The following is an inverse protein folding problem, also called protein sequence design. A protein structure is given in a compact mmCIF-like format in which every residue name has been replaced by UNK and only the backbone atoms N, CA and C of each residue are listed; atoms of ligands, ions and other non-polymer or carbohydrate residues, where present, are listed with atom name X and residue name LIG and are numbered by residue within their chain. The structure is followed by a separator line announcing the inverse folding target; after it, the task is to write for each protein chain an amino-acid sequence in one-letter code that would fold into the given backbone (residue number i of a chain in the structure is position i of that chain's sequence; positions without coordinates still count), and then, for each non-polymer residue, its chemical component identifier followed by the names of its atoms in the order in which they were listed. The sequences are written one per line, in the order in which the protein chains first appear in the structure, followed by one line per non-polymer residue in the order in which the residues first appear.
data_IF_097136345436
#
_entry.id   IF_097136345436
#
_cell.length_a   1.000
_cell.length_b   1.000
_cell.length_c   1.000
_cell.angle_alpha   90.00
_cell.angle_beta   90.00
_cell.angle_gamma   90.00
#
_symmetry.space_group_name_H-M   'P 1'
#
loop_
_entity.id
_entity.type
_entity.pdbx_description
1 polymer ?
2 non-polymer ?
3 non-polymer ?
4 non-polymer ?
5 water ?
#
# COMPACT_ATOMS: atom_id res chain seq x y z
N UNK A 3 -21.60 2.55 13.55
CA UNK A 3 -21.61 3.01 12.13
C UNK A 3 -20.32 3.71 11.75
N UNK A 4 -19.21 3.00 11.86
CA UNK A 4 -17.92 3.55 11.43
C UNK A 4 -17.95 3.83 9.92
N UNK A 5 -17.01 4.66 9.46
CA UNK A 5 -17.06 5.12 8.07
C UNK A 5 -16.87 4.00 7.05
N UNK A 6 -15.97 3.06 7.31
CA UNK A 6 -15.76 1.97 6.38
C UNK A 6 -17.02 1.09 6.25
N UNK A 7 -17.65 0.76 7.36
CA UNK A 7 -18.89 0.00 7.30
C UNK A 7 -19.95 0.76 6.51
N UNK A 8 -20.06 2.06 6.76
CA UNK A 8 -21.05 2.86 6.09
C UNK A 8 -20.81 2.93 4.59
N UNK A 9 -19.56 3.11 4.19
CA UNK A 9 -19.27 3.20 2.78
C UNK A 9 -19.30 1.85 2.05
N UNK A 10 -18.95 0.77 2.75
CA UNK A 10 -19.16 -0.57 2.24
C UNK A 10 -20.61 -0.76 1.89
N UNK A 11 -21.51 -0.30 2.77
CA UNK A 11 -22.94 -0.48 2.50
C UNK A 11 -23.37 0.31 1.28
N UNK A 12 -22.84 1.53 1.16
CA UNK A 12 -23.20 2.45 0.10
C UNK A 12 -22.60 2.09 -1.25
N UNK A 13 -21.30 1.79 -1.26
CA UNK A 13 -20.57 1.64 -2.52
C UNK A 13 -20.19 0.20 -2.82
N UNK A 14 -20.16 -0.65 -1.79
CA UNK A 14 -19.52 -1.96 -1.84
C UNK A 14 -19.97 -2.87 -2.98
N UNK A 15 -21.27 -2.99 -3.15
CA UNK A 15 -21.78 -3.90 -4.16
C UNK A 15 -21.42 -3.45 -5.59
N UNK A 16 -21.46 -2.14 -5.85
CA UNK A 16 -21.08 -1.62 -7.17
C UNK A 16 -19.58 -1.78 -7.43
N UNK A 17 -18.77 -1.64 -6.39
CA UNK A 17 -17.32 -1.84 -6.54
C UNK A 17 -17.06 -3.29 -6.95
N UNK A 18 -17.65 -4.24 -6.23
CA UNK A 18 -17.41 -5.66 -6.53
C UNK A 18 -17.89 -6.00 -7.94
N UNK A 19 -19.04 -5.47 -8.34
CA UNK A 19 -19.56 -5.69 -9.68
C UNK A 19 -18.59 -5.21 -10.74
N UNK A 20 -17.96 -4.06 -10.50
CA UNK A 20 -17.04 -3.44 -11.45
C UNK A 20 -15.78 -4.30 -11.58
N UNK A 21 -15.26 -4.77 -10.45
CA UNK A 21 -14.05 -5.61 -10.48
C UNK A 21 -14.30 -6.85 -11.36
N UNK A 22 -15.42 -7.52 -11.10
CA UNK A 22 -15.75 -8.72 -11.88
C UNK A 22 -16.01 -8.39 -13.35
N UNK A 23 -16.68 -7.27 -13.60
CA UNK A 23 -16.94 -6.86 -14.97
C UNK A 23 -15.66 -6.73 -15.78
N UNK A 24 -14.69 -5.97 -15.28
CA UNK A 24 -13.49 -5.76 -16.12
C UNK A 24 -12.65 -7.03 -16.23
N UNK A 25 -12.59 -7.83 -15.18
CA UNK A 25 -11.81 -9.09 -15.24
C UNK A 25 -12.45 -10.07 -16.19
N UNK A 26 -13.77 -9.98 -16.35
CA UNK A 26 -14.52 -10.96 -17.09
C UNK A 26 -14.47 -10.75 -18.60
N UNK A 27 -14.00 -9.59 -19.05
CA UNK A 27 -13.95 -9.32 -20.48
C UNK A 27 -12.99 -10.30 -21.16
N UNK A 28 -13.52 -11.16 -22.03
CA UNK A 28 -12.65 -12.11 -22.74
C UNK A 28 -12.20 -13.34 -21.96
N UNK A 29 -12.73 -13.48 -20.74
CA UNK A 29 -12.26 -14.49 -19.82
C UNK A 29 -12.84 -15.88 -20.10
N UNK A 30 -11.95 -16.84 -20.35
CA UNK A 30 -12.38 -18.21 -20.66
C UNK A 30 -13.02 -18.85 -19.42
N UNK A 31 -14.10 -19.63 -19.60
CA UNK A 31 -14.79 -20.26 -18.48
C UNK A 31 -13.90 -21.09 -17.54
N UNK A 32 -12.98 -21.88 -18.11
CA UNK A 32 -12.12 -22.72 -17.28
C UNK A 32 -10.95 -21.97 -16.61
N UNK A 33 -10.86 -20.64 -16.85
CA UNK A 33 -9.87 -19.75 -16.19
C UNK A 33 -10.58 -18.83 -15.20
N UNK A 34 -11.89 -18.80 -15.25
CA UNK A 34 -12.66 -17.85 -14.45
C UNK A 34 -12.41 -17.94 -12.95
N UNK A 35 -12.51 -19.13 -12.38
CA UNK A 35 -12.30 -19.27 -10.95
C UNK A 35 -10.92 -18.78 -10.53
N UNK A 36 -9.89 -19.17 -11.29
CA UNK A 36 -8.52 -18.75 -10.97
C UNK A 36 -8.36 -17.23 -11.01
N UNK A 37 -8.96 -16.58 -12.01
CA UNK A 37 -8.82 -15.13 -12.20
C UNK A 37 -9.65 -14.33 -11.19
N UNK A 38 -10.86 -14.78 -10.89
CA UNK A 38 -11.69 -14.04 -9.92
C UNK A 38 -11.27 -14.27 -8.48
N UNK A 39 -10.45 -15.29 -8.25
CA UNK A 39 -10.13 -15.72 -6.89
C UNK A 39 -9.67 -14.57 -6.00
N UNK A 40 -8.73 -13.77 -6.52
CA UNK A 40 -8.11 -12.71 -5.73
C UNK A 40 -9.09 -11.62 -5.27
N UNK A 41 -10.15 -11.39 -6.04
CA UNK A 41 -11.15 -10.39 -5.65
C UNK A 41 -12.32 -11.03 -4.91
N UNK A 42 -12.29 -12.34 -4.74
CA UNK A 42 -13.34 -13.00 -3.97
C UNK A 42 -12.89 -13.39 -2.57
N UNK A 43 -11.65 -13.05 -2.21
CA UNK A 43 -11.12 -13.43 -0.88
C UNK A 43 -11.35 -12.36 0.18
N UNK A 44 -12.08 -11.30 -0.16
CA UNK A 44 -12.35 -10.25 0.82
C UNK A 44 -11.34 -9.13 0.72
N UNK A 45 -11.20 -8.37 1.79
CA UNK A 45 -10.34 -7.17 1.75
C UNK A 45 -11.17 -5.96 2.14
N UNK A 46 -10.51 -4.93 2.66
CA UNK A 46 -11.21 -3.75 3.17
C UNK A 46 -11.70 -2.80 2.09
N UNK A 47 -11.13 -2.89 0.88
CA UNK A 47 -11.51 -2.02 -0.23
C UNK A 47 -11.34 -0.54 0.11
N UNK A 48 -10.40 -0.22 0.97
CA UNK A 48 -10.18 1.16 1.38
C UNK A 48 -9.87 2.08 0.20
N UNK A 49 -9.09 1.60 -0.76
CA UNK A 49 -8.69 2.47 -1.86
C UNK A 49 -9.88 2.90 -2.76
N UNK A 50 -10.69 1.96 -3.25
CA UNK A 50 -11.82 2.37 -4.07
C UNK A 50 -12.84 3.15 -3.25
N UNK A 51 -12.99 2.83 -1.97
CA UNK A 51 -13.90 3.65 -1.14
C UNK A 51 -13.45 5.10 -1.11
N UNK A 52 -12.14 5.31 -1.01
CA UNK A 52 -11.57 6.66 -1.05
C UNK A 52 -11.79 7.37 -2.40
N UNK A 53 -11.60 6.64 -3.49
CA UNK A 53 -11.87 7.18 -4.80
C UNK A 53 -13.31 7.72 -4.93
N UNK A 54 -14.24 6.88 -4.52
CA UNK A 54 -15.66 7.20 -4.66
C UNK A 54 -16.04 8.33 -3.70
N UNK A 55 -15.52 8.29 -2.47
CA UNK A 55 -15.77 9.41 -1.53
C UNK A 55 -15.23 10.73 -2.08
N UNK A 56 -14.05 10.68 -2.70
CA UNK A 56 -13.46 11.91 -3.25
C UNK A 56 -14.35 12.47 -4.39
N UNK A 57 -14.85 11.58 -5.25
CA UNK A 57 -15.68 12.00 -6.35
C UNK A 57 -16.94 12.62 -5.78
N UNK A 58 -17.50 11.99 -4.75
CA UNK A 58 -18.78 12.47 -4.20
C UNK A 58 -18.60 13.80 -3.47
N UNK A 59 -17.47 13.98 -2.81
CA UNK A 59 -17.25 15.24 -2.11
C UNK A 59 -17.22 16.41 -3.09
N UNK A 60 -16.55 16.23 -4.23
CA UNK A 60 -16.34 17.32 -5.16
C UNK A 60 -17.50 17.57 -6.13
N UNK A 61 -18.33 16.55 -6.36
CA UNK A 61 -19.38 16.62 -7.40
C UNK A 61 -20.80 16.21 -6.96
N UNK A 62 -20.93 15.58 -5.79
CA UNK A 62 -22.19 14.97 -5.37
C UNK A 62 -22.46 13.58 -5.92
N UNK A 63 -21.64 13.15 -6.88
CA UNK A 63 -21.86 11.85 -7.54
C UNK A 63 -20.63 10.98 -7.37
N UNK A 64 -20.89 9.72 -7.16
CA UNK A 64 -19.82 8.74 -7.02
C UNK A 64 -19.78 7.76 -8.16
N UNK A 65 -20.94 7.44 -8.74
CA UNK A 65 -20.98 6.40 -9.76
C UNK A 65 -20.05 6.64 -10.97
N UNK A 66 -19.87 7.90 -11.40
CA UNK A 66 -18.99 8.20 -12.53
C UNK A 66 -17.54 7.78 -12.23
N UNK A 67 -17.23 7.65 -10.95
CA UNK A 67 -15.85 7.26 -10.57
C UNK A 67 -15.66 5.75 -10.41
N UNK A 68 -16.66 4.95 -10.76
CA UNK A 68 -16.56 3.51 -10.58
C UNK A 68 -15.44 2.89 -11.43
N UNK A 69 -15.26 3.37 -12.67
CA UNK A 69 -14.14 2.82 -13.42
C UNK A 69 -12.79 3.09 -12.73
N UNK A 70 -12.56 4.32 -12.32
CA UNK A 70 -11.36 4.68 -11.54
C UNK A 70 -11.25 3.87 -10.25
N UNK A 71 -12.37 3.60 -9.59
CA UNK A 71 -12.32 2.84 -8.34
C UNK A 71 -11.89 1.38 -8.61
N UNK A 72 -12.41 0.80 -9.70
CA UNK A 72 -11.98 -0.52 -10.13
C UNK A 72 -10.50 -0.49 -10.48
N UNK A 73 -10.04 0.56 -11.18
CA UNK A 73 -8.60 0.64 -11.52
C UNK A 73 -7.75 0.53 -10.26
N UNK A 74 -8.07 1.36 -9.25
CA UNK A 74 -7.18 1.42 -8.11
C UNK A 74 -7.18 0.10 -7.31
N UNK A 75 -8.33 -0.55 -7.18
CA UNK A 75 -8.41 -1.80 -6.45
C UNK A 75 -7.79 -2.95 -7.25
N UNK A 76 -7.95 -2.92 -8.58
CA UNK A 76 -7.29 -3.94 -9.41
C UNK A 76 -5.76 -3.78 -9.36
N UNK A 77 -5.26 -2.54 -9.36
CA UNK A 77 -3.81 -2.36 -9.20
C UNK A 77 -3.33 -2.91 -7.84
N UNK A 78 -4.08 -2.60 -6.79
CA UNK A 78 -3.79 -3.14 -5.47
C UNK A 78 -3.69 -4.65 -5.52
N UNK A 79 -4.66 -5.30 -6.16
CA UNK A 79 -4.68 -6.76 -6.19
C UNK A 79 -3.65 -7.37 -7.12
N UNK A 80 -3.31 -6.65 -8.19
CA UNK A 80 -2.24 -7.04 -9.10
C UNK A 80 -0.94 -7.10 -8.34
N UNK A 81 -0.66 -6.04 -7.56
CA UNK A 81 0.53 -5.97 -6.75
C UNK A 81 0.54 -7.10 -5.70
N UNK A 82 -0.62 -7.41 -5.11
CA UNK A 82 -0.63 -8.49 -4.12
C UNK A 82 -0.36 -9.86 -4.70
N UNK A 83 -0.91 -10.15 -5.88
CA UNK A 83 -0.71 -11.42 -6.54
C UNK A 83 0.79 -11.64 -6.72
N UNK A 84 1.48 -10.63 -7.26
CA UNK A 84 2.92 -10.77 -7.44
C UNK A 84 3.71 -10.73 -6.14
N UNK A 85 3.28 -9.92 -5.18
CA UNK A 85 3.98 -9.87 -3.90
C UNK A 85 3.91 -11.23 -3.24
N UNK A 86 2.77 -11.92 -3.37
CA UNK A 86 2.64 -13.26 -2.76
C UNK A 86 3.61 -14.24 -3.42
N UNK A 87 3.84 -14.10 -4.73
CA UNK A 87 4.82 -14.96 -5.37
C UNK A 87 6.22 -14.66 -4.86
N UNK A 88 6.57 -13.38 -4.85
CA UNK A 88 7.91 -12.94 -4.50
C UNK A 88 8.28 -13.32 -3.07
N UNK A 89 7.32 -13.18 -2.15
CA UNK A 89 7.57 -13.48 -0.74
C UNK A 89 7.13 -14.88 -0.35
N UNK A 90 6.69 -15.65 -1.34
CA UNK A 90 6.14 -16.99 -1.13
C UNK A 90 5.11 -17.00 0.00
N UNK A 91 4.11 -16.13 -0.12
CA UNK A 91 3.11 -16.01 0.92
C UNK A 91 2.04 -17.05 0.71
N UNK A 92 1.74 -17.82 1.76
CA UNK A 92 0.74 -18.89 1.67
C UNK A 92 -0.66 -18.41 2.01
N UNK A 93 -0.77 -17.39 2.86
CA UNK A 93 -2.10 -16.99 3.34
C UNK A 93 -2.26 -15.49 3.26
N UNK A 94 -3.46 -15.04 2.90
CA UNK A 94 -3.78 -13.62 2.90
C UNK A 94 -5.25 -13.48 3.15
N UNK A 95 -5.62 -12.52 3.99
CA UNK A 95 -7.02 -12.34 4.37
C UNK A 95 -7.61 -13.65 4.94
N UNK A 96 -6.77 -14.45 5.58
CA UNK A 96 -7.21 -15.70 6.22
C UNK A 96 -7.46 -16.88 5.28
N UNK A 97 -7.10 -16.71 4.01
CA UNK A 97 -7.33 -17.74 2.99
C UNK A 97 -6.05 -17.96 2.19
N UNK A 98 -5.95 -19.08 1.49
CA UNK A 98 -4.76 -19.32 0.66
C UNK A 98 -4.65 -18.23 -0.40
N UNK A 99 -3.40 -17.90 -0.74
CA UNK A 99 -3.12 -16.92 -1.78
C UNK A 99 -3.33 -17.57 -3.14
N UNK A 100 -3.33 -16.76 -4.19
CA UNK A 100 -3.47 -17.32 -5.53
C UNK A 100 -2.35 -18.32 -5.78
N UNK A 101 -1.12 -17.93 -5.46
CA UNK A 101 0.02 -18.84 -5.72
C UNK A 101 -0.10 -20.15 -4.94
N UNK A 102 -0.63 -20.09 -3.72
CA UNK A 102 -0.80 -21.30 -2.92
C UNK A 102 -1.85 -22.23 -3.53
N UNK A 103 -3.00 -21.68 -3.87
CA UNK A 103 -4.14 -22.49 -4.32
C UNK A 103 -3.96 -23.02 -5.75
N UNK A 104 -3.33 -22.22 -6.60
CA UNK A 104 -3.24 -22.54 -8.04
C UNK A 104 -1.81 -22.86 -8.55
N UNK A 105 -0.80 -22.34 -7.86
CA UNK A 105 0.61 -22.52 -8.22
C UNK A 105 1.21 -21.18 -8.63
N UNK A 106 2.51 -21.02 -8.43
CA UNK A 106 3.21 -19.79 -8.73
C UNK A 106 3.09 -19.43 -10.21
N UNK A 107 3.17 -20.42 -11.08
CA UNK A 107 3.19 -20.11 -12.51
C UNK A 107 1.78 -19.77 -13.01
N UNK A 108 0.78 -20.45 -12.46
CA UNK A 108 -0.59 -20.09 -12.74
C UNK A 108 -0.87 -18.69 -12.24
N UNK A 109 -0.29 -18.31 -11.09
CA UNK A 109 -0.50 -16.96 -10.57
C UNK A 109 0.10 -15.90 -11.50
N UNK A 110 1.23 -16.24 -12.14
CA UNK A 110 1.76 -15.31 -13.16
C UNK A 110 0.76 -15.06 -14.28
N UNK A 111 0.10 -16.13 -14.78
CA UNK A 111 -0.86 -15.95 -15.85
C UNK A 111 -2.04 -15.10 -15.37
N UNK A 112 -2.40 -15.27 -14.09
CA UNK A 112 -3.49 -14.47 -13.53
C UNK A 112 -3.04 -13.00 -13.41
N UNK A 113 -1.85 -12.77 -12.89
CA UNK A 113 -1.34 -11.40 -12.77
C UNK A 113 -1.30 -10.66 -14.10
N UNK A 114 -0.87 -11.37 -15.13
CA UNK A 114 -0.87 -10.79 -16.47
C UNK A 114 -2.28 -10.38 -16.90
N UNK A 115 -3.25 -11.22 -16.59
CA UNK A 115 -4.66 -10.98 -16.91
C UNK A 115 -5.14 -9.72 -16.18
N UNK A 116 -4.80 -9.61 -14.89
CA UNK A 116 -5.23 -8.44 -14.11
C UNK A 116 -4.75 -7.14 -14.78
N UNK A 117 -3.52 -7.09 -15.29
CA UNK A 117 -3.10 -5.82 -15.85
C UNK A 117 -3.89 -5.42 -17.10
N UNK A 118 -4.36 -6.38 -17.88
CA UNK A 118 -5.14 -6.03 -19.05
C UNK A 118 -6.56 -5.71 -18.64
N UNK A 119 -7.03 -6.29 -17.54
CA UNK A 119 -8.34 -5.84 -17.01
C UNK A 119 -8.26 -4.38 -16.56
N UNK A 120 -7.14 -4.01 -15.94
CA UNK A 120 -6.86 -2.61 -15.57
C UNK A 120 -6.95 -1.71 -16.79
N UNK A 121 -6.36 -2.14 -17.91
CA UNK A 121 -6.41 -1.37 -19.14
C UNK A 121 -7.86 -1.24 -19.64
N UNK A 122 -8.66 -2.30 -19.52
CA UNK A 122 -10.08 -2.21 -19.89
C UNK A 122 -10.80 -1.16 -19.06
N UNK A 123 -10.49 -1.09 -17.77
CA UNK A 123 -11.10 -0.07 -16.92
C UNK A 123 -10.63 1.33 -17.30
N UNK A 124 -9.34 1.50 -17.56
CA UNK A 124 -8.79 2.74 -18.11
C UNK A 124 -9.59 3.23 -19.32
N UNK A 125 -9.89 2.32 -20.23
CA UNK A 125 -10.56 2.69 -21.46
C UNK A 125 -12.04 3.03 -21.21
N UNK A 126 -12.52 2.70 -20.01
CA UNK A 126 -13.92 2.97 -19.62
C UNK A 126 -14.07 4.24 -18.76
N UNK A 127 -12.97 4.93 -18.46
CA UNK A 127 -13.00 6.16 -17.66
C UNK A 127 -13.46 7.34 -18.51
N UNK A 128 -13.75 8.48 -17.85
CA UNK A 128 -14.14 9.64 -18.64
C UNK A 128 -12.98 10.26 -19.43
N UNK A 129 -11.74 9.91 -19.09
CA UNK A 129 -10.58 10.55 -19.69
C UNK A 129 -9.48 9.50 -19.97
N UNK A 130 -9.72 8.62 -20.95
CA UNK A 130 -8.86 7.44 -21.07
C UNK A 130 -7.36 7.69 -21.26
N UNK A 131 -6.96 8.65 -22.09
CA UNK A 131 -5.52 8.83 -22.27
C UNK A 131 -4.86 9.39 -21.00
N UNK A 132 -5.59 10.21 -20.25
CA UNK A 132 -5.04 10.73 -18.97
C UNK A 132 -4.88 9.60 -17.96
N UNK A 133 -5.91 8.78 -17.82
CA UNK A 133 -5.83 7.70 -16.85
C UNK A 133 -4.75 6.69 -17.28
N UNK A 134 -4.63 6.47 -18.59
CA UNK A 134 -3.65 5.49 -19.07
C UNK A 134 -2.25 5.89 -18.61
N UNK A 135 -1.94 7.18 -18.75
CA UNK A 135 -0.62 7.68 -18.36
C UNK A 135 -0.44 7.59 -16.85
N UNK A 136 -1.48 7.97 -16.12
CA UNK A 136 -1.40 7.93 -14.66
C UNK A 136 -1.25 6.52 -14.10
N UNK A 137 -1.92 5.56 -14.71
CA UNK A 137 -1.75 4.18 -14.32
C UNK A 137 -0.34 3.70 -14.59
N UNK A 138 0.21 3.99 -15.77
CA UNK A 138 1.62 3.58 -16.02
C UNK A 138 2.56 4.16 -14.99
N UNK A 139 2.36 5.44 -14.65
CA UNK A 139 3.24 6.09 -13.67
C UNK A 139 3.09 5.50 -12.28
N UNK A 140 1.85 5.19 -11.87
CA UNK A 140 1.62 4.64 -10.53
C UNK A 140 2.13 3.20 -10.41
N UNK A 141 1.95 2.39 -11.45
CA UNK A 141 2.46 1.02 -11.36
C UNK A 141 4.00 1.02 -11.36
N UNK A 142 4.60 1.90 -12.15
CA UNK A 142 6.08 1.99 -12.10
C UNK A 142 6.52 2.44 -10.69
N UNK A 143 5.77 3.35 -10.07
CA UNK A 143 6.12 3.75 -8.69
C UNK A 143 6.05 2.57 -7.73
N UNK A 144 4.97 1.79 -7.79
CA UNK A 144 4.84 0.64 -6.91
C UNK A 144 5.96 -0.38 -7.18
N UNK A 145 6.27 -0.61 -8.46
CA UNK A 145 7.33 -1.55 -8.79
C UNK A 145 8.66 -1.07 -8.22
N UNK A 146 8.95 0.22 -8.38
CA UNK A 146 10.17 0.80 -7.84
C UNK A 146 10.20 0.75 -6.31
N UNK A 147 9.07 1.07 -5.68
CA UNK A 147 9.00 0.96 -4.21
C UNK A 147 9.29 -0.44 -3.70
N UNK A 148 8.73 -1.46 -4.38
CA UNK A 148 8.95 -2.86 -4.01
C UNK A 148 10.42 -3.23 -4.19
N UNK A 149 10.99 -2.80 -5.32
CA UNK A 149 12.42 -3.07 -5.57
C UNK A 149 13.26 -2.50 -4.43
N UNK A 150 12.97 -1.28 -4.03
CA UNK A 150 13.73 -0.63 -2.97
C UNK A 150 13.53 -1.35 -1.65
N UNK A 151 12.28 -1.68 -1.31
CA UNK A 151 12.01 -2.32 -0.03
C UNK A 151 12.84 -3.61 0.06
N UNK A 152 12.93 -4.34 -1.06
CA UNK A 152 13.69 -5.59 -1.07
C UNK A 152 15.21 -5.35 -0.94
N UNK A 153 15.72 -4.36 -1.68
CA UNK A 153 17.14 -4.01 -1.57
C UNK A 153 17.52 -3.39 -0.25
N UNK A 154 16.51 -2.92 0.51
CA UNK A 154 16.76 -2.43 1.89
C UNK A 154 16.83 -3.56 2.90
N UNK A 155 16.54 -4.80 2.50
CA UNK A 155 16.66 -5.94 3.42
C UNK A 155 18.14 -6.21 3.69
N UNK A 156 18.41 -6.83 4.83
CA UNK A 156 19.77 -7.14 5.23
C UNK A 156 20.19 -8.58 4.93
N UNK A 157 19.21 -9.44 4.63
CA UNK A 157 19.42 -10.87 4.41
C UNK A 157 18.13 -11.50 3.87
N UNK A 158 18.15 -12.79 3.58
CA UNK A 158 16.93 -13.58 3.38
C UNK A 158 16.42 -13.77 1.96
N UNK A 159 17.21 -13.37 0.97
CA UNK A 159 16.79 -13.52 -0.43
C UNK A 159 17.77 -14.41 -1.17
N UNK A 160 17.28 -15.12 -2.19
CA UNK A 160 18.15 -15.99 -2.99
C UNK A 160 18.37 -15.45 -4.42
N UNK A 161 17.67 -14.39 -4.83
CA UNK A 161 17.89 -13.82 -6.17
C UNK A 161 19.21 -13.07 -6.24
N UNK A 162 20.05 -13.38 -7.23
CA UNK A 162 21.34 -12.71 -7.34
C UNK A 162 21.23 -11.20 -7.36
N UNK A 163 20.23 -10.65 -8.07
CA UNK A 163 20.05 -9.22 -8.08
C UNK A 163 19.75 -8.64 -6.67
N UNK A 164 18.90 -9.34 -5.90
CA UNK A 164 18.51 -8.86 -4.59
C UNK A 164 19.68 -8.89 -3.63
N UNK A 165 20.59 -9.86 -3.80
CA UNK A 165 21.80 -9.93 -2.94
C UNK A 165 22.87 -8.94 -3.39
N UNK A 166 23.15 -8.95 -4.69
CA UNK A 166 24.24 -8.16 -5.22
C UNK A 166 23.94 -6.66 -5.31
N UNK A 167 22.67 -6.29 -5.46
CA UNK A 167 22.32 -4.87 -5.53
C UNK A 167 21.80 -4.33 -4.20
N UNK A 168 21.86 -5.16 -3.17
CA UNK A 168 21.50 -4.73 -1.83
C UNK A 168 22.17 -3.42 -1.45
N UNK A 169 21.40 -2.46 -0.92
CA UNK A 169 21.99 -1.17 -0.55
C UNK A 169 22.90 -1.25 0.66
N UNK A 170 24.01 -0.51 0.61
CA UNK A 170 24.96 -0.55 1.71
C UNK A 170 24.39 0.16 2.93
N UNK A 171 23.67 1.25 2.69
CA UNK A 171 23.07 2.01 3.80
C UNK A 171 21.63 2.37 3.44
N UNK A 172 20.79 2.45 4.46
CA UNK A 172 19.41 2.92 4.30
C UNK A 172 19.06 4.01 5.31
N UNK A 173 18.98 5.24 4.81
CA UNK A 173 18.73 6.39 5.67
C UNK A 173 17.24 6.60 5.86
N UNK A 174 16.87 7.49 6.78
CA UNK A 174 15.46 7.83 6.95
C UNK A 174 14.89 8.41 5.66
N UNK A 175 15.66 9.28 4.99
CA UNK A 175 15.20 9.88 3.73
C UNK A 175 14.96 8.75 2.70
N UNK A 176 15.85 7.76 2.67
CA UNK A 176 15.67 6.62 1.76
C UNK A 176 14.36 5.89 2.10
N UNK A 177 14.13 5.67 3.38
CA UNK A 177 12.93 5.00 3.85
C UNK A 177 11.69 5.77 3.40
N UNK A 178 11.68 7.09 3.59
CA UNK A 178 10.49 7.88 3.23
C UNK A 178 10.21 7.84 1.72
N UNK A 179 11.27 7.90 0.93
CA UNK A 179 11.13 7.83 -0.52
C UNK A 179 10.52 6.47 -0.90
N UNK A 180 11.06 5.40 -0.31
CA UNK A 180 10.56 4.05 -0.59
C UNK A 180 9.08 3.89 -0.22
N UNK A 181 8.67 4.34 0.98
CA UNK A 181 7.26 4.14 1.32
C UNK A 181 6.31 5.04 0.50
N UNK A 182 6.79 6.22 0.07
CA UNK A 182 5.98 7.10 -0.76
C UNK A 182 5.68 6.40 -2.06
N UNK A 183 6.65 5.65 -2.56
CA UNK A 183 6.43 4.88 -3.79
C UNK A 183 5.61 3.61 -3.55
N UNK A 184 6.00 2.83 -2.55
CA UNK A 184 5.37 1.51 -2.33
C UNK A 184 3.93 1.55 -1.82
N UNK A 185 3.60 2.57 -1.00
CA UNK A 185 2.29 2.62 -0.35
C UNK A 185 1.60 3.94 -0.67
N UNK A 186 2.34 5.05 -0.61
CA UNK A 186 1.71 6.37 -0.78
C UNK A 186 1.13 6.62 -2.16
N UNK A 187 1.86 6.24 -3.21
CA UNK A 187 1.47 6.61 -4.56
C UNK A 187 0.07 6.09 -4.94
N UNK A 188 -0.28 4.90 -4.47
CA UNK A 188 -1.56 4.32 -4.88
C UNK A 188 -2.70 4.93 -4.10
N UNK A 189 -2.44 5.32 -2.84
CA UNK A 189 -3.45 6.05 -2.06
C UNK A 189 -3.66 7.47 -2.60
N UNK A 190 -2.55 8.12 -2.94
CA UNK A 190 -2.60 9.40 -3.66
C UNK A 190 -3.44 9.27 -4.96
N UNK A 191 -3.15 8.24 -5.73
CA UNK A 191 -3.90 8.01 -6.95
C UNK A 191 -5.39 7.74 -6.66
N UNK A 192 -5.69 6.99 -5.60
CA UNK A 192 -7.09 6.68 -5.30
C UNK A 192 -7.87 7.99 -5.15
N UNK A 193 -7.30 8.93 -4.40
CA UNK A 193 -7.99 10.20 -4.14
C UNK A 193 -8.01 11.07 -5.42
N UNK A 194 -6.85 11.22 -6.05
CA UNK A 194 -6.77 12.07 -7.25
C UNK A 194 -7.74 11.55 -8.34
N UNK A 195 -7.75 10.24 -8.56
CA UNK A 195 -8.61 9.66 -9.59
C UNK A 195 -10.08 9.80 -9.35
N UNK A 196 -10.49 9.87 -8.09
CA UNK A 196 -11.92 10.18 -7.78
C UNK A 196 -12.26 11.59 -8.27
N UNK A 197 -11.36 12.54 -8.02
CA UNK A 197 -11.56 13.90 -8.49
C UNK A 197 -11.52 14.02 -10.01
N UNK A 198 -10.53 13.38 -10.64
CA UNK A 198 -10.41 13.47 -12.08
C UNK A 198 -11.64 12.92 -12.79
N UNK A 199 -12.33 11.97 -12.15
CA UNK A 199 -13.52 11.32 -12.75
C UNK A 199 -14.71 12.25 -12.91
N UNK A 200 -14.73 13.30 -12.09
CA UNK A 200 -15.91 14.18 -12.02
C UNK A 200 -15.58 15.67 -12.15
N UNK A 201 -14.31 16.01 -12.30
CA UNK A 201 -13.94 17.44 -12.27
C UNK A 201 -12.71 17.70 -13.08
N UNK A 202 -12.68 18.85 -13.75
CA UNK A 202 -11.49 19.31 -14.48
C UNK A 202 -10.63 20.30 -13.67
N UNK A 203 -10.97 20.48 -12.40
CA UNK A 203 -10.25 21.40 -11.51
C UNK A 203 -8.88 20.80 -11.13
N UNK A 204 -7.82 21.36 -11.68
CA UNK A 204 -6.48 20.82 -11.51
C UNK A 204 -5.98 20.98 -10.09
N UNK A 205 -6.32 22.11 -9.48
CA UNK A 205 -5.96 22.34 -8.08
C UNK A 205 -6.58 21.31 -7.16
N UNK A 206 -7.83 20.95 -7.39
CA UNK A 206 -8.49 19.97 -6.53
C UNK A 206 -7.86 18.59 -6.71
N UNK A 207 -7.55 18.23 -7.95
CA UNK A 207 -6.92 16.94 -8.20
C UNK A 207 -5.56 16.89 -7.48
N UNK A 208 -4.81 17.98 -7.55
CA UNK A 208 -3.47 18.02 -6.95
C UNK A 208 -3.58 17.96 -5.42
N UNK A 209 -4.55 18.69 -4.85
CA UNK A 209 -4.76 18.60 -3.40
C UNK A 209 -5.12 17.16 -2.98
N UNK A 210 -5.96 16.52 -3.77
CA UNK A 210 -6.33 15.15 -3.47
C UNK A 210 -5.10 14.22 -3.49
N UNK A 211 -4.29 14.37 -4.54
CA UNK A 211 -3.07 13.55 -4.67
C UNK A 211 -2.20 13.75 -3.45
N UNK A 212 -1.95 15.01 -3.08
CA UNK A 212 -1.06 15.27 -1.94
C UNK A 212 -1.62 14.78 -0.61
N UNK A 213 -2.93 14.90 -0.45
CA UNK A 213 -3.62 14.34 0.71
C UNK A 213 -3.37 12.84 0.80
N UNK A 214 -3.61 12.12 -0.31
CA UNK A 214 -3.54 10.65 -0.30
C UNK A 214 -2.10 10.17 -0.08
N UNK A 215 -1.15 10.88 -0.69
CA UNK A 215 0.26 10.53 -0.51
C UNK A 215 0.66 10.62 0.96
N UNK A 216 0.34 11.74 1.58
CA UNK A 216 0.70 11.93 2.99
C UNK A 216 -0.01 10.91 3.88
N UNK A 217 -1.28 10.62 3.56
CA UNK A 217 -2.03 9.65 4.32
C UNK A 217 -1.37 8.28 4.23
N UNK A 218 -0.91 7.94 3.03
CA UNK A 218 -0.31 6.63 2.77
C UNK A 218 0.99 6.48 3.50
N UNK A 219 1.78 7.56 3.52
CA UNK A 219 3.04 7.53 4.29
C UNK A 219 2.75 7.35 5.78
N UNK A 220 1.81 8.13 6.34
CA UNK A 220 1.45 7.96 7.75
C UNK A 220 0.98 6.56 8.06
N UNK A 221 0.12 6.01 7.20
CA UNK A 221 -0.33 4.65 7.34
C UNK A 221 0.84 3.66 7.41
N UNK A 222 1.76 3.78 6.47
CA UNK A 222 2.90 2.82 6.42
C UNK A 222 3.78 2.91 7.69
N UNK A 223 3.97 4.11 8.22
CA UNK A 223 4.81 4.28 9.41
C UNK A 223 4.12 3.59 10.58
N UNK A 224 2.81 3.80 10.72
CA UNK A 224 2.10 3.15 11.81
C UNK A 224 2.14 1.63 11.70
N UNK A 225 1.94 1.13 10.48
CA UNK A 225 2.06 -0.30 10.21
C UNK A 225 3.45 -0.82 10.61
N UNK A 226 4.47 -0.02 10.35
CA UNK A 226 5.84 -0.44 10.68
C UNK A 226 6.03 -0.53 12.18
N UNK A 227 5.42 0.40 12.93
CA UNK A 227 5.51 0.34 14.39
C UNK A 227 4.85 -0.95 14.86
N UNK A 228 3.67 -1.25 14.31
CA UNK A 228 2.98 -2.48 14.66
C UNK A 228 3.85 -3.70 14.32
N UNK A 229 4.54 -3.63 13.20
CA UNK A 229 5.37 -4.75 12.74
C UNK A 229 6.70 -4.87 13.49
N UNK A 230 6.85 -4.07 14.54
CA UNK A 230 7.97 -4.22 15.48
C UNK A 230 7.43 -4.58 16.87
N UNK A 231 6.46 -3.82 17.34
CA UNK A 231 6.02 -3.96 18.74
C UNK A 231 4.83 -4.89 18.88
N UNK A 232 4.21 -5.21 17.75
CA UNK A 232 3.11 -6.19 17.70
C UNK A 232 1.90 -5.82 18.54
N UNK A 240 2.46 -10.53 17.00
CA UNK A 240 3.77 -11.06 16.64
C UNK A 240 4.86 -10.01 16.78
N UNK A 241 5.46 -9.94 17.97
CA UNK A 241 6.58 -9.05 18.24
C UNK A 241 7.76 -9.30 17.28
N UNK A 242 8.29 -8.22 16.72
CA UNK A 242 9.53 -8.27 15.93
C UNK A 242 9.46 -8.80 14.53
N UNK A 243 8.27 -8.81 13.93
CA UNK A 243 8.07 -9.34 12.58
C UNK A 243 9.09 -8.81 11.55
N UNK A 244 9.24 -7.50 11.48
CA UNK A 244 10.13 -6.91 10.46
C UNK A 244 11.59 -7.15 10.79
N UNK A 245 11.90 -7.38 12.07
CA UNK A 245 13.27 -7.70 12.44
C UNK A 245 13.65 -9.11 11.95
N UNK A 246 12.71 -10.04 12.13
CA UNK A 246 12.91 -11.42 11.67
C UNK A 246 13.03 -11.46 10.16
N UNK A 247 12.36 -10.51 9.48
CA UNK A 247 12.43 -10.43 8.01
C UNK A 247 13.56 -9.55 7.51
N UNK A 248 14.46 -9.15 8.41
CA UNK A 248 15.70 -8.47 8.05
C UNK A 248 15.50 -7.10 7.43
N UNK A 249 14.42 -6.41 7.77
CA UNK A 249 14.09 -5.18 7.06
C UNK A 249 14.76 -3.98 7.67
N UNK A 250 15.57 -3.27 6.89
CA UNK A 250 16.03 -1.97 7.31
C UNK A 250 15.01 -0.91 6.85
N UNK A 251 14.15 -1.29 5.91
CA UNK A 251 13.08 -0.42 5.38
C UNK A 251 11.86 -0.39 6.27
N UNK A 252 12.10 -0.14 7.56
CA UNK A 252 11.05 -0.09 8.58
C UNK A 252 11.27 1.22 9.33
N UNK A 253 10.21 1.98 9.56
CA UNK A 253 10.37 3.32 10.07
C UNK A 253 11.13 3.35 11.42
N UNK A 254 10.81 2.41 12.30
CA UNK A 254 11.45 2.38 13.62
C UNK A 254 12.94 2.04 13.49
N UNK A 255 13.24 1.07 12.64
CA UNK A 255 14.63 0.70 12.38
C UNK A 255 15.40 1.84 11.74
N UNK A 256 14.85 2.45 10.69
CA UNK A 256 15.48 3.59 10.05
C UNK A 256 15.73 4.73 11.03
N UNK A 257 14.73 5.03 11.86
CA UNK A 257 14.86 6.06 12.88
C UNK A 257 16.00 5.72 13.86
N UNK A 258 15.98 4.49 14.37
CA UNK A 258 17.02 4.06 15.31
C UNK A 258 18.42 4.12 14.71
N UNK A 259 18.59 3.61 13.49
CA UNK A 259 19.92 3.57 12.86
C UNK A 259 20.49 4.97 12.70
N UNK A 260 19.63 5.98 12.75
CA UNK A 260 20.06 7.36 12.58
C UNK A 260 20.60 7.96 13.88
N UNK A 261 20.26 7.36 15.02
CA UNK A 261 20.65 7.92 16.32
C UNK A 261 21.63 7.09 17.09
N UNK A 262 21.65 5.78 16.84
CA UNK A 262 22.47 4.87 17.63
C UNK A 262 23.96 5.16 17.46
N UNK A 263 24.71 4.95 18.53
CA UNK A 263 26.17 5.11 18.49
C UNK A 263 26.83 4.02 17.66
N UNK A 264 28.11 4.18 17.37
CA UNK A 264 28.84 3.28 16.46
C UNK A 264 28.62 1.78 16.69
N UNK A 265 28.84 1.33 17.92
CA UNK A 265 28.73 -0.10 18.23
C UNK A 265 27.31 -0.62 18.35
N UNK A 266 26.39 0.25 18.78
CA UNK A 266 24.98 -0.12 18.89
C UNK A 266 24.37 -0.24 17.49
N UNK A 267 24.71 0.72 16.65
CA UNK A 267 24.31 0.71 15.25
C UNK A 267 24.85 -0.54 14.57
N UNK A 268 26.14 -0.79 14.74
CA UNK A 268 26.73 -1.99 14.17
C UNK A 268 26.03 -3.26 14.67
N UNK A 269 25.64 -3.29 15.95
CA UNK A 269 25.00 -4.48 16.50
C UNK A 269 23.59 -4.70 15.95
N UNK A 270 22.84 -3.61 15.79
CA UNK A 270 21.48 -3.72 15.26
C UNK A 270 21.53 -4.32 13.85
N UNK A 271 22.49 -3.85 13.07
CA UNK A 271 22.65 -4.32 11.69
C UNK A 271 23.12 -5.76 11.65
N UNK A 272 23.96 -6.16 12.62
CA UNK A 272 24.34 -7.56 12.77
C UNK A 272 23.13 -8.43 13.00
N UNK A 273 22.22 -7.98 13.86
CA UNK A 273 21.02 -8.78 14.15
C UNK A 273 20.13 -8.94 12.90
N UNK A 274 19.89 -7.82 12.22
CA UNK A 274 19.07 -7.83 11.00
C UNK A 274 19.65 -8.74 9.93
N UNK A 275 20.99 -8.82 9.89
CA UNK A 275 21.68 -9.66 8.89
C UNK A 275 21.80 -11.13 9.28
N UNK A 276 21.45 -11.49 10.51
CA UNK A 276 21.46 -12.89 10.89
C UNK A 276 20.61 -13.68 9.91
N UNK A 277 21.15 -14.81 9.46
CA UNK A 277 20.43 -15.62 8.51
C UNK A 277 19.11 -16.08 9.08
N UNK A 278 19.14 -16.52 10.33
CA UNK A 278 17.92 -16.79 11.10
C UNK A 278 17.95 -15.92 12.37
N UNK A 279 16.96 -15.05 12.52
CA UNK A 279 16.86 -14.18 13.69
C UNK A 279 16.13 -14.87 14.84
N UNK A 280 16.81 -15.05 15.97
CA UNK A 280 16.24 -15.78 17.10
C UNK A 280 15.41 -14.84 17.96
N UNK A 281 14.56 -15.42 18.82
CA UNK A 281 13.74 -14.62 19.72
C UNK A 281 14.59 -13.71 20.58
N UNK A 282 15.72 -14.20 21.06
CA UNK A 282 16.58 -13.36 21.89
C UNK A 282 17.18 -12.22 21.09
N UNK A 283 17.41 -12.45 19.80
CA UNK A 283 17.90 -11.41 18.91
C UNK A 283 16.86 -10.31 18.74
N UNK A 284 15.61 -10.72 18.62
CA UNK A 284 14.51 -9.77 18.51
C UNK A 284 14.48 -8.87 19.74
N UNK A 285 14.48 -9.46 20.94
CA UNK A 285 14.41 -8.63 22.15
C UNK A 285 15.61 -7.68 22.24
N UNK A 286 16.79 -8.15 21.86
CA UNK A 286 17.98 -7.30 21.87
C UNK A 286 17.83 -6.12 20.89
N UNK A 287 17.25 -6.39 19.73
CA UNK A 287 17.11 -5.36 18.71
C UNK A 287 16.11 -4.30 19.18
N UNK A 288 15.00 -4.78 19.72
CA UNK A 288 13.96 -3.90 20.30
C UNK A 288 14.55 -3.06 21.43
N UNK A 289 15.41 -3.65 22.26
CA UNK A 289 16.06 -2.88 23.34
C UNK A 289 16.91 -1.79 22.76
N UNK A 290 17.58 -2.07 21.64
CA UNK A 290 18.40 -1.06 20.97
C UNK A 290 17.53 0.06 20.38
N UNK A 291 16.42 -0.32 19.76
CA UNK A 291 15.44 0.68 19.26
C UNK A 291 14.95 1.56 20.40
N UNK A 292 14.54 0.93 21.52
CA UNK A 292 14.04 1.68 22.70
C UNK A 292 15.08 2.56 23.38
N UNK A 293 16.35 2.20 23.26
CA UNK A 293 17.43 2.96 23.87
C UNK A 293 17.60 4.37 23.31
N UNK A 294 16.99 4.63 22.13
CA UNK A 294 17.04 5.95 21.51
C UNK A 294 15.61 6.47 21.26
N UNK A 295 14.65 5.79 21.87
CA UNK A 295 13.25 6.21 21.78
C UNK A 295 12.74 6.19 20.35
N UNK A 296 13.17 5.18 19.59
CA UNK A 296 12.82 5.13 18.16
C UNK A 296 11.33 4.90 17.91
N UNK A 297 10.65 4.17 18.79
CA UNK A 297 9.21 3.97 18.62
C UNK A 297 8.42 5.28 18.67
N UNK A 298 8.66 6.05 19.70
CA UNK A 298 8.01 7.36 19.81
C UNK A 298 8.40 8.32 18.69
N UNK A 299 9.66 8.27 18.24
CA UNK A 299 10.07 9.12 17.14
C UNK A 299 9.31 8.72 15.87
N UNK A 300 9.12 7.43 15.68
CA UNK A 300 8.35 6.95 14.51
C UNK A 300 6.90 7.44 14.57
N UNK A 301 6.26 7.30 15.72
CA UNK A 301 4.89 7.78 15.88
C UNK A 301 4.79 9.29 15.67
N UNK A 302 5.83 10.02 16.07
CA UNK A 302 5.82 11.46 15.84
C UNK A 302 5.93 11.76 14.36
N UNK A 303 6.70 10.92 13.64
CA UNK A 303 6.83 11.10 12.20
C UNK A 303 5.47 10.83 11.51
N UNK A 304 4.76 9.82 11.97
CA UNK A 304 3.45 9.50 11.45
C UNK A 304 2.52 10.69 11.70
N UNK A 305 2.65 11.31 12.87
CA UNK A 305 1.79 12.47 13.18
C UNK A 305 2.04 13.63 12.21
N UNK A 306 3.31 13.86 11.90
CA UNK A 306 3.70 14.88 10.95
C UNK A 306 3.03 14.66 9.57
N UNK A 307 3.05 13.42 9.09
CA UNK A 307 2.41 13.12 7.80
C UNK A 307 0.88 13.19 7.88
N UNK A 308 0.30 12.74 9.00
CA UNK A 308 -1.14 12.88 9.21
C UNK A 308 -1.56 14.35 9.14
N UNK A 309 -0.79 15.22 9.78
CA UNK A 309 -1.11 16.65 9.81
C UNK A 309 -0.94 17.29 8.42
N UNK A 310 0.06 16.81 7.70
CA UNK A 310 0.24 17.23 6.31
C UNK A 310 -1.00 16.82 5.48
N UNK A 311 -1.43 15.59 5.66
CA UNK A 311 -2.62 15.11 4.96
C UNK A 311 -3.81 16.02 5.27
N UNK A 312 -3.96 16.41 6.53
CA UNK A 312 -5.05 17.32 6.92
C UNK A 312 -4.98 18.66 6.20
N UNK A 313 -3.78 19.22 6.07
CA UNK A 313 -3.65 20.49 5.41
C UNK A 313 -4.10 20.42 3.95
N UNK A 314 -3.76 19.33 3.26
CA UNK A 314 -4.15 19.18 1.86
C UNK A 314 -5.63 18.95 1.79
N UNK A 315 -6.15 18.17 2.73
CA UNK A 315 -7.57 17.84 2.73
C UNK A 315 -8.42 19.07 2.92
N UNK A 316 -7.91 20.05 3.67
CA UNK A 316 -8.69 21.29 3.88
C UNK A 316 -9.00 22.05 2.59
N UNK A 317 -8.29 21.76 1.51
CA UNK A 317 -8.49 22.39 0.22
C UNK A 317 -9.63 21.74 -0.57
N UNK A 318 -10.12 20.62 -0.07
CA UNK A 318 -11.15 19.83 -0.78
C UNK A 318 -12.51 20.14 -0.15
N UNK A 319 -13.49 20.53 -0.98
CA UNK A 319 -14.80 20.89 -0.42
C UNK A 319 -15.61 19.69 0.07
N UNK A 320 -16.56 19.92 0.97
CA UNK A 320 -17.50 18.91 1.41
C UNK A 320 -16.74 17.67 1.85
N UNK A 321 -15.69 17.90 2.65
CA UNK A 321 -14.74 16.84 2.95
C UNK A 321 -14.99 16.00 4.20
N UNK A 322 -16.20 16.06 4.76
CA UNK A 322 -16.46 15.36 6.02
C UNK A 322 -16.21 13.87 6.02
N UNK A 323 -16.63 13.19 4.95
CA UNK A 323 -16.44 11.74 4.87
C UNK A 323 -14.98 11.40 4.62
N UNK A 324 -14.32 12.20 3.79
CA UNK A 324 -12.90 12.05 3.55
C UNK A 324 -12.12 12.16 4.88
N UNK A 325 -12.53 13.10 5.73
CA UNK A 325 -11.90 13.27 7.05
C UNK A 325 -12.07 12.01 7.90
N UNK A 326 -13.27 11.43 7.92
CA UNK A 326 -13.47 10.18 8.66
C UNK A 326 -12.61 9.06 8.09
N UNK A 327 -12.50 8.99 6.76
CA UNK A 327 -11.67 7.97 6.14
C UNK A 327 -10.23 8.13 6.56
N UNK A 328 -9.75 9.37 6.52
CA UNK A 328 -8.37 9.65 6.91
C UNK A 328 -8.08 9.13 8.30
N UNK A 329 -8.99 9.40 9.23
CA UNK A 329 -8.76 8.99 10.59
C UNK A 329 -8.61 7.47 10.63
N UNK A 330 -9.34 6.77 9.77
CA UNK A 330 -9.27 5.32 9.73
C UNK A 330 -8.04 4.81 8.98
N UNK A 331 -7.76 5.38 7.81
CA UNK A 331 -6.62 4.95 6.99
C UNK A 331 -5.34 5.04 7.79
N UNK A 332 -5.16 6.15 8.51
CA UNK A 332 -3.94 6.38 9.26
C UNK A 332 -4.01 5.81 10.68
N UNK A 333 -5.08 5.07 10.98
CA UNK A 333 -5.27 4.50 12.31
C UNK A 333 -5.06 5.58 13.38
N UNK A 334 -5.75 6.70 13.22
CA UNK A 334 -5.61 7.83 14.13
C UNK A 334 -5.84 7.40 15.57
N UNK A 335 -6.91 6.63 15.78
CA UNK A 335 -7.28 6.17 17.12
C UNK A 335 -6.20 5.29 17.76
N UNK A 336 -5.74 4.29 17.01
CA UNK A 336 -4.70 3.40 17.49
C UNK A 336 -3.48 4.20 17.99
N UNK A 337 -2.99 5.11 17.14
CA UNK A 337 -1.91 6.01 17.50
C UNK A 337 -2.43 7.26 18.20
#
# INVERSE_FOLDING_TARGET
MVMDVVSRLHQKYGAEVEKALVRYLSIGLAEDFREAVLYQVKTGGKRLRPLLTLAAAEAVSGQWRPALPAAAIVELIHNYSLIYDDIIDRGDVRRGLPTVRKAFGDNAAILVGIWYREAIEEAVLDTPKPTLFAKEVAEVIKAIDEGERLDILFEAAGRSDPYFVQARWREVTLDDYIKMVSLKTGALIAAAAKWGVLSVSDDRGLAEAAWNFGMAAGVAFQIIDDVLDIYGDPKKFGKEIGKDIKEHKRGNAVVAVALSHLGEGERRRLLEILAREVVEEADVREAVALLDSVGAREEALRLAARYREEAERHLAKIPNNGTLKELLDFIVAREYAENLYFQSHHHHHHWSHPQFEK
#
